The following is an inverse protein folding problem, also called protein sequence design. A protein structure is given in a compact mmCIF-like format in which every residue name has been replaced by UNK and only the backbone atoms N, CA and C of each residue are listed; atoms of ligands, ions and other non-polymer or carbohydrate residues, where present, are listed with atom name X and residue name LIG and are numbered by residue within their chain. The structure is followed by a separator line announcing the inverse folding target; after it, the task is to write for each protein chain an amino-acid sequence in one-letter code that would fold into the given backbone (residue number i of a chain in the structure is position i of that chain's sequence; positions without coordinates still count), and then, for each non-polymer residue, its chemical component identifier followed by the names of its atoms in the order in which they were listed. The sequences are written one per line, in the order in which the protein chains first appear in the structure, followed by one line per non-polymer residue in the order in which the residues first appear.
data_IF_434426634235
#
_entry.id   IF_434426634235
#
_cell.length_a   1.000
_cell.length_b   1.000
_cell.length_c   1.000
_cell.angle_alpha   90.00
_cell.angle_beta   90.00
_cell.angle_gamma   90.00
#
_symmetry.space_group_name_H-M   'P 1'
#
loop_
_entity.id
_entity.type
_entity.pdbx_description
1 polymer ?
#
# COMPACT_ATOMS: atom_id res chain seq x y z
N UNK A 1 11.39 15.76 -31.66
CA UNK A 1 10.25 15.51 -30.57
C UNK A 1 10.60 14.47 -29.64
N UNK A 2 10.15 12.97 -30.81
CA UNK A 2 9.54 11.71 -29.93
C UNK A 2 10.75 10.72 -29.48
N UNK A 3 11.96 11.43 -30.00
CA UNK A 3 12.93 10.26 -28.89
C UNK A 3 12.99 11.22 -27.92
N UNK A 4 12.80 11.94 -27.08
CA UNK A 4 13.05 12.80 -25.64
C UNK A 4 11.91 12.65 -25.26
N UNK A 5 10.69 12.01 -25.63
CA UNK A 5 9.43 11.62 -24.66
C UNK A 5 9.61 10.43 -24.40
N UNK A 6 10.49 9.19 -25.43
CA UNK A 6 10.74 7.74 -24.81
C UNK A 6 12.03 8.04 -23.63
N UNK A 7 12.69 8.87 -23.83
CA UNK A 7 13.86 8.68 -23.22
C UNK A 7 12.93 9.40 -21.30
N UNK A 8 12.58 10.39 -21.62
CA UNK A 8 11.62 10.96 -20.45
C UNK A 8 11.13 9.86 -19.43
N UNK A 9 10.16 9.13 -20.26
CA UNK A 9 9.32 7.61 -19.91
C UNK A 9 10.40 6.51 -19.43
N UNK A 10 11.57 6.43 -20.27
CA UNK A 10 11.90 5.33 -19.49
C UNK A 10 12.70 5.28 -18.78
N UNK A 11 13.40 6.84 -18.46
CA UNK A 11 14.01 7.49 -17.11
C UNK A 11 12.99 7.48 -16.27
N UNK A 12 11.94 7.87 -16.28
CA UNK A 12 11.21 7.66 -15.02
C UNK A 12 10.30 6.29 -14.72
N UNK A 13 10.29 5.15 -15.56
CA UNK A 13 9.71 4.06 -14.65
C UNK A 13 11.22 2.86 -14.39
N UNK A 14 12.44 3.26 -15.30
CA UNK A 14 13.74 2.82 -14.52
C UNK A 14 13.91 3.67 -13.18
N UNK A 15 13.78 4.64 -12.58
CA UNK A 15 13.48 5.34 -11.34
C UNK A 15 12.90 4.53 -10.70
N UNK A 16 11.37 4.17 -10.81
CA UNK A 16 10.33 4.23 -10.30
C UNK A 16 10.75 2.11 -9.43
N UNK A 17 11.13 1.67 -10.51
CA UNK A 17 11.98 0.35 -10.50
C UNK A 17 13.27 0.22 -9.49
N UNK A 18 13.94 1.41 -9.52
CA UNK A 18 15.00 0.87 -8.73
C UNK A 18 14.78 1.16 -7.32
N UNK A 19 13.81 2.22 -7.05
CA UNK A 19 13.03 2.57 -5.40
C UNK A 19 12.26 1.28 -5.37
N UNK A 20 11.11 1.16 -6.29
CA UNK A 20 10.52 -0.42 -5.90
C UNK A 20 11.44 -1.10 -5.57
N UNK A 21 12.35 -1.96 -5.78
CA UNK A 21 13.36 -3.17 -5.97
C UNK A 21 13.56 -3.01 -3.94
N UNK A 22 14.19 -1.89 -4.03
CA UNK A 22 14.64 -1.91 -2.44
C UNK A 22 13.46 -1.70 -1.46
N UNK A 23 12.50 -0.86 -1.66
CA UNK A 23 11.38 -0.83 -0.72
C UNK A 23 11.02 -2.28 -0.67
N UNK A 24 10.80 -2.70 -1.40
CA UNK A 24 10.18 -4.35 -1.57
C UNK A 24 11.12 -5.71 -0.64
N UNK A 25 12.45 -4.94 -1.14
CA UNK A 25 13.43 -5.85 -0.32
C UNK A 25 13.28 -5.60 1.21
N UNK A 26 13.57 -4.11 1.90
CA UNK A 26 13.53 -4.34 2.88
C UNK A 26 12.26 -4.29 4.15
N UNK A 27 10.90 -4.68 3.24
CA UNK A 27 9.56 -4.75 3.67
C UNK A 27 9.80 -6.59 4.07
N UNK A 28 10.54 -7.31 3.08
CA UNK A 28 10.69 -8.83 2.69
C UNK A 28 11.22 -8.96 4.12
N UNK A 29 12.56 -8.03 4.37
CA UNK A 29 13.56 -8.45 5.33
C UNK A 29 12.74 -7.92 7.22
N UNK A 30 12.04 -6.95 7.23
CA UNK A 30 11.57 -6.65 7.85
C UNK A 30 10.00 -7.61 8.49
N UNK A 31 9.33 -7.80 7.07
CA UNK A 31 8.71 -8.83 7.45
C UNK A 31 9.29 -9.88 8.41
N UNK A 32 9.96 -11.11 7.51
CA UNK A 32 10.36 -11.93 8.17
C UNK A 32 11.12 -12.32 9.64
N UNK A 33 11.40 -10.78 10.38
CA UNK A 33 12.14 -10.85 10.88
C UNK A 33 11.19 -10.73 11.98
N UNK A 34 10.10 -10.52 12.03
CA UNK A 34 8.64 -10.23 12.26
C UNK A 34 7.93 -11.49 12.37
N UNK A 35 8.05 -12.32 11.56
CA UNK A 35 7.47 -13.73 11.38
C UNK A 35 6.78 -13.48 10.11
N UNK A 36 6.03 -12.76 10.04
CA UNK A 36 5.17 -12.64 8.92
C UNK A 36 5.24 -12.50 7.37
N UNK A 37 4.56 -13.35 6.80
CA UNK A 37 4.68 -13.39 5.35
C UNK A 37 4.82 -11.90 4.75
N UNK A 38 5.30 -11.70 3.27
CA UNK A 38 5.00 -10.33 2.99
C UNK A 38 3.37 -9.83 2.58
N UNK A 39 2.81 -10.76 2.19
CA UNK A 39 1.39 -10.42 2.08
C UNK A 39 0.84 -9.84 3.22
N UNK A 40 1.04 -10.71 5.14
CA UNK A 40 0.70 -10.25 5.93
C UNK A 40 0.90 -9.21 6.30
N UNK A 41 2.33 -8.98 6.20
CA UNK A 41 2.98 -7.34 6.38
C UNK A 41 2.50 -5.98 5.14
N UNK A 42 2.31 -6.33 4.39
CA UNK A 42 1.62 -5.51 3.25
C UNK A 42 0.17 -5.37 3.96
N UNK A 43 -1.09 -6.11 4.17
CA UNK A 43 -1.98 -5.81 4.89
C UNK A 43 -1.95 -5.37 5.83
N UNK A 44 -1.08 -5.96 6.70
CA UNK A 44 -1.21 -5.13 8.10
C UNK A 44 -0.78 -3.84 8.18
N UNK A 45 0.23 -2.77 7.27
CA UNK A 45 0.55 -1.69 7.11
C UNK A 45 -0.52 -1.01 6.02
N UNK A 46 -0.94 -1.55 5.62
CA UNK A 46 -2.22 -0.92 4.89
C UNK A 46 -3.37 -0.79 5.91
N UNK A 47 -3.43 -1.63 6.59
CA UNK A 47 -5.00 -1.55 7.47
C UNK A 47 -4.68 -0.02 8.71
N UNK A 48 -3.07 -0.53 9.02
CA UNK A 48 -2.89 0.55 9.93
C UNK A 48 -3.21 1.82 10.26
N UNK A 49 -2.86 2.81 9.15
CA UNK A 49 -3.42 4.33 9.10
C UNK A 49 -4.31 4.87 8.42
N UNK A 50 -5.20 3.54 8.19
CA UNK A 50 -6.43 3.49 7.99
C UNK A 50 -7.46 3.21 9.12
N UNK A 51 -7.01 2.66 9.95
CA UNK A 51 -8.78 2.43 10.85
C UNK A 51 -8.92 1.21 10.11
N UNK A 52 -10.65 0.77 10.85
CA UNK A 52 -11.55 0.30 10.10
C UNK A 52 -11.63 0.20 8.42
N UNK A 53 -11.18 -1.18 7.72
CA UNK A 53 -11.25 -0.84 6.17
C UNK A 53 -12.18 -1.88 5.78
N UNK A 54 -13.11 -2.04 4.42
CA UNK A 54 -13.31 -2.55 4.06
C UNK A 54 -12.68 -4.03 3.42
N UNK A 55 -12.93 -4.91 3.72
CA UNK A 55 -11.76 -6.25 2.67
C UNK A 55 -11.78 -6.00 1.42
N UNK A 56 -12.59 -5.30 0.62
CA UNK A 56 -12.74 -5.26 -0.86
C UNK A 56 -11.74 -3.68 -0.87
N UNK A 57 -11.83 -2.58 0.02
CA UNK A 57 -11.02 -1.01 -0.15
C UNK A 57 -9.59 -1.83 0.22
N UNK A 58 -9.31 -3.10 1.45
CA UNK A 58 -7.92 -3.77 1.40
C UNK A 58 -7.31 -4.21 0.08
N UNK A 59 -8.19 -4.74 -0.66
CA UNK A 59 -7.97 -5.78 -2.11
C UNK A 59 -7.36 -4.14 -3.30
N UNK A 60 -8.18 -3.31 -2.92
CA UNK A 60 -7.82 -2.33 -3.90
C UNK A 60 -6.32 -1.72 -3.71
N UNK A 61 -6.21 -1.18 -2.61
CA UNK A 61 -4.56 -0.73 -1.85
C UNK A 61 -3.79 -1.95 -2.01
N UNK A 62 -4.13 -3.35 -1.85
CA UNK A 62 -2.73 -4.01 -1.50
C UNK A 62 -2.47 -4.48 -3.37
N UNK A 63 -3.37 -4.82 -4.07
CA UNK A 63 -3.54 -5.25 -5.40
C UNK A 63 -2.91 -7.02 -5.62
N UNK A 64 -3.38 -7.20 -4.18
CA UNK A 64 -3.02 -9.05 -3.69
C UNK A 64 -4.06 -9.72 -4.52
N UNK A 65 -3.69 -11.10 -5.22
CA UNK A 65 -4.72 -11.53 -5.83
C UNK A 65 -5.75 -12.10 -4.85
N UNK A 66 -7.10 -12.18 -5.26
CA UNK A 66 -8.12 -12.43 -3.70
C UNK A 66 -7.64 -13.61 -3.06
N UNK A 67 -7.23 -15.17 -2.86
CA UNK A 67 -6.92 -15.95 -2.63
C UNK A 67 -5.37 -15.78 -1.33
N UNK A 68 -4.46 -15.06 -2.19
CA UNK A 68 -3.85 -14.50 -0.99
C UNK A 68 -4.40 -13.31 -0.21
N UNK A 69 -4.67 -12.15 -0.30
CA UNK A 69 -5.01 -11.64 0.37
C UNK A 69 -6.39 -12.11 1.37
N UNK A 70 -6.81 -13.47 1.15
CA UNK A 70 -7.94 -13.82 2.36
C UNK A 70 -6.65 -14.84 3.15
N UNK A 71 -5.73 -15.38 2.57
CA UNK A 71 -5.05 -16.65 3.48
C UNK A 71 -4.33 -15.17 4.53
N UNK A 72 -3.86 -14.18 4.00
CA UNK A 72 -3.21 -13.20 4.73
C UNK A 72 -3.86 -12.89 6.06
N UNK A 73 -5.25 -12.59 5.39
CA UNK A 73 -6.16 -11.67 6.69
C UNK A 73 -6.60 -12.97 7.74
N UNK A 74 -6.15 -14.35 7.10
CA UNK A 74 -7.12 -15.30 8.05
C UNK A 74 -6.03 -15.48 9.08
N UNK A 75 -4.77 -15.29 8.65
CA UNK A 75 -3.33 -15.93 9.56
C UNK A 75 -3.47 -14.10 10.61
N UNK A 76 -3.67 -13.23 10.12
CA UNK A 76 -3.48 -11.73 10.77
C UNK A 76 -4.31 -11.99 12.00
N UNK A 77 -6.20 -12.32 11.96
CA UNK A 77 -7.14 -12.93 12.42
C UNK A 77 -6.56 -14.11 13.84
N UNK A 78 -5.80 -15.30 13.12
CA UNK A 78 -5.55 -16.30 13.74
C UNK A 78 -4.35 -16.30 14.98
N UNK A 79 -3.53 -14.79 14.79
CA UNK A 79 -2.65 -14.04 15.35
C UNK A 79 -3.27 -13.23 16.59
N UNK A 80 -4.58 -12.96 16.30
CA UNK A 80 -5.12 -12.06 17.13
C UNK A 80 -4.81 -10.74 16.84
N UNK A 81 -4.01 -10.16 15.92
CA UNK A 81 -3.76 -8.83 14.92
C UNK A 81 -4.72 -7.90 14.78
N UNK A 82 -5.55 -8.74 14.20
CA UNK A 82 -6.39 -8.36 13.22
C UNK A 82 -7.90 -8.66 13.35
N UNK A 83 -8.97 -7.69 13.38
CA UNK A 83 -10.27 -8.29 14.34
C UNK A 83 -11.37 -8.10 12.96
N UNK A 84 -11.96 -8.65 12.40
CA UNK A 84 -12.88 -9.16 11.26
C UNK A 84 -14.24 -9.31 11.90
N UNK A 85 -15.18 -8.46 11.36
CA UNK A 85 -16.49 -7.77 11.69
C UNK A 85 -17.20 -8.24 10.43
N UNK A 86 -18.52 -7.93 10.42
CA UNK A 86 -19.84 -8.27 9.81
C UNK A 86 -20.22 -6.87 9.50
N UNK A 87 -19.97 -5.62 8.23
CA UNK A 87 -20.41 -4.34 8.75
C UNK A 87 -22.07 -4.38 8.82
N UNK A 88 -22.01 -3.77 9.98
CA UNK A 88 -23.80 -3.62 10.92
C UNK A 88 -24.59 -2.86 9.27
N UNK A 89 -24.45 -1.96 8.77
CA UNK A 89 -25.11 -1.27 7.73
C UNK A 89 -25.20 -2.32 6.68
N UNK A 90 -23.92 -3.03 6.23
CA UNK A 90 -23.89 -3.75 5.00
C UNK A 90 -23.54 -5.17 5.87
N UNK A 91 -24.70 -6.30 5.83
CA UNK A 91 -24.02 -7.86 6.40
C UNK A 91 -23.39 -8.33 5.06
N UNK A 92 -23.26 -8.29 3.89
CA UNK A 92 -22.38 -8.46 2.79
C UNK A 92 -20.62 -8.10 3.13
N UNK A 93 -20.85 -7.32 3.53
CA UNK A 93 -19.16 -6.66 4.03
C UNK A 93 -18.42 -6.69 5.35
N UNK A 94 -17.24 -7.11 5.22
CA UNK A 94 -16.83 -7.42 5.96
C UNK A 94 -15.03 -6.43 6.32
N UNK A 95 -15.53 -6.05 7.31
CA UNK A 95 -14.58 -4.85 7.90
C UNK A 95 -13.46 -5.35 8.59
N UNK A 96 -12.04 -4.50 8.32
CA UNK A 96 -10.95 -5.47 9.00
C UNK A 96 -10.42 -4.15 9.90
N UNK A 97 -10.44 -4.32 11.49
CA UNK A 97 -9.42 -3.20 11.97
C UNK A 97 -8.19 -4.19 13.02
N UNK A 98 -7.27 -3.32 12.67
CA UNK A 98 -6.79 -4.16 14.08
C UNK A 98 -7.22 -3.80 15.57
N UNK A 99 -6.39 -5.19 16.40
CA UNK A 99 -6.55 -5.22 17.76
C UNK A 99 -5.61 -4.69 18.39
N UNK A 100 -6.37 -4.09 20.00
CA UNK A 100 -5.43 -3.29 20.44
C UNK A 100 -3.85 -4.15 20.61
N UNK A 101 -3.78 -5.49 20.21
CA UNK A 101 -2.33 -5.98 20.27
C UNK A 101 -1.85 -5.72 18.81
N UNK A 102 -2.37 -5.92 17.82
CA UNK A 102 -2.01 -5.35 16.40
C UNK A 102 -1.78 -4.03 16.37
N UNK A 103 -2.31 -3.37 17.04
CA UNK A 103 -1.77 -1.46 17.22
C UNK A 103 -0.38 -1.52 17.72
N UNK A 104 -0.58 -2.24 18.87
CA UNK A 104 0.86 -2.59 19.84
C UNK A 104 1.88 -3.07 18.73
N UNK A 105 2.07 -4.27 18.37
CA UNK A 105 2.97 -5.22 16.98
C UNK A 105 3.63 -4.36 15.93
N UNK A 106 2.21 -3.32 15.55
CA UNK A 106 2.30 -2.24 14.65
C UNK A 106 3.36 -1.38 14.58
N UNK A 107 3.38 -1.03 15.89
CA UNK A 107 4.25 0.21 16.82
C UNK A 107 5.51 -0.30 16.70
N UNK A 108 5.60 -1.66 17.00
CA UNK A 108 6.95 -2.31 17.70
C UNK A 108 7.51 -2.50 16.35
N UNK A 109 7.11 -3.02 14.93
CA UNK A 109 7.39 -2.63 14.05
C UNK A 109 7.84 -1.96 12.76
N UNK A 110 7.50 -0.40 13.91
CA UNK A 110 7.53 0.45 13.29
C UNK A 110 8.64 1.67 13.73
N UNK A 111 9.17 1.26 15.28
CA UNK A 111 10.34 1.70 15.57
C UNK A 111 12.02 0.73 15.44
N UNK A 112 11.52 -0.13 14.73
CA UNK A 112 12.51 -1.16 15.09
C UNK A 112 14.10 -0.40 14.22
N UNK A 113 15.24 -0.71 14.70
CA UNK A 113 15.71 0.27 14.33
C UNK A 113 16.14 -0.24 12.64
N UNK A 114 16.21 -1.18 12.38
CA UNK A 114 16.62 -2.11 11.09
C UNK A 114 15.79 -2.01 10.38
N UNK A 115 13.65 -1.64 11.00
CA UNK A 115 13.14 -2.14 10.04
C UNK A 115 13.02 -1.00 8.84
N UNK A 116 12.50 -1.37 8.09
CA UNK A 116 11.89 -0.52 6.49
C UNK A 116 11.35 0.74 7.13
N UNK A 117 10.73 1.07 7.49
CA UNK A 117 10.52 2.77 7.90
C UNK A 117 11.70 3.22 8.50
N UNK A 118 12.03 2.84 9.81
CA UNK A 118 13.54 3.70 10.32
C UNK A 118 14.36 3.63 9.29
N UNK A 119 14.73 2.65 8.13
CA UNK A 119 15.44 2.66 7.47
C UNK A 119 15.49 3.85 6.06
N UNK A 120 14.20 3.67 6.05
CA UNK A 120 13.56 5.06 5.10
C UNK A 120 13.08 6.33 5.31
N UNK A 121 12.71 6.39 6.55
CA UNK A 121 13.25 7.74 7.23
C UNK A 121 15.32 8.49 7.34
N UNK A 122 15.80 7.28 7.79
CA UNK A 122 16.91 7.74 8.01
C UNK A 122 17.13 8.43 6.71
N UNK A 123 17.08 7.69 5.39
CA UNK A 123 17.55 8.60 3.64
C UNK A 123 16.57 9.46 3.88
N UNK A 124 15.69 9.97 4.17
CA UNK A 124 14.66 10.78 3.80
C UNK A 124 14.93 12.26 4.47
N UNK A 125 15.96 12.09 5.99
CA UNK A 125 16.08 12.71 6.84
C UNK A 125 17.27 13.43 6.07
N UNK A 126 18.10 13.05 4.61
CA UNK A 126 18.70 13.56 3.90
C UNK A 126 18.70 14.66 3.08
N UNK A 127 16.84 14.38 2.47
CA UNK A 127 16.23 15.45 1.28
C UNK A 127 15.59 16.58 2.00
N UNK A 128 16.03 17.92 1.20
CA UNK A 128 15.66 18.67 1.88
C UNK A 128 14.08 19.21 1.91
N UNK A 129 13.34 19.02 2.75
CA UNK A 129 12.16 19.49 3.31
C UNK A 129 10.80 19.78 1.98
N UNK A 130 11.35 21.00 0.86
CA UNK A 130 10.64 21.35 0.31
C UNK A 130 10.85 20.36 -1.24
N UNK A 131 11.90 19.71 -1.17
CA UNK A 131 12.46 18.96 -2.53
C UNK A 131 11.28 17.69 -2.40
N UNK A 132 11.22 17.22 -0.66
CA UNK A 132 10.34 15.92 -0.35
C UNK A 132 8.85 16.37 -0.57
N UNK A 133 8.40 17.52 -0.54
CA UNK A 133 6.97 18.03 -0.78
C UNK A 133 6.59 18.08 -2.15
N UNK A 134 7.77 18.08 -2.87
CA UNK A 134 7.72 18.42 -4.40
C UNK A 134 7.79 16.85 -5.00
N UNK A 135 8.87 16.19 -4.66
CA UNK A 135 8.41 14.84 -4.80
C UNK A 135 6.93 14.09 -4.31
N UNK A 136 6.21 14.14 -3.30
CA UNK A 136 5.09 13.44 -2.96
C UNK A 136 4.62 14.50 -3.94
N UNK A 137 3.69 15.39 -4.20
CA UNK A 137 3.25 16.52 -5.15
C UNK A 137 2.96 15.27 -6.86
N UNK A 138 4.38 15.53 -6.83
CA UNK A 138 4.73 15.28 -8.41
C UNK A 138 4.36 13.49 -8.59
N UNK A 139 4.69 12.51 -7.38
CA UNK A 139 4.20 11.36 -7.75
C UNK A 139 2.56 11.32 -7.36
N UNK A 140 1.78 11.99 -6.83
CA UNK A 140 0.26 12.20 -6.70
C UNK A 140 -0.11 12.13 -8.13
N UNK A 141 0.69 13.59 -8.46
CA UNK A 141 0.39 14.05 -10.40
C UNK A 141 0.28 12.99 -10.74
N UNK A 142 1.31 12.24 -11.02
CA UNK A 142 2.04 11.16 -12.08
C UNK A 142 0.56 9.64 -12.10
N UNK A 143 0.58 9.62 -10.51
CA UNK A 143 -0.39 8.73 -10.15
C UNK A 143 -2.08 8.77 -10.77
N UNK A 144 -2.22 9.53 -10.48
CA UNK A 144 -3.73 10.60 -11.29
C UNK A 144 -4.41 10.44 -12.65
N UNK A 145 -2.73 10.77 -13.01
CA UNK A 145 -2.32 11.14 -14.46
C UNK A 145 -2.63 9.69 -15.17
N UNK A 146 -1.43 8.69 -14.96
CA UNK A 146 -1.86 7.32 -15.25
C UNK A 146 -3.58 6.90 -14.75
N UNK A 147 -3.94 6.90 -13.42
CA UNK A 147 -5.32 6.54 -13.13
C UNK A 147 -6.55 7.14 -14.47
N UNK A 148 -5.77 8.11 -14.87
CA UNK A 148 -7.25 8.65 -15.80
C UNK A 148 -7.24 8.05 -17.02
N UNK A 149 -5.88 7.98 -17.48
CA UNK A 149 -5.52 7.17 -18.94
C UNK A 149 -6.28 5.79 -18.70
N UNK A 150 -5.88 5.20 -17.66
CA UNK A 150 -6.02 3.55 -17.50
C UNK A 150 -7.52 3.29 -16.96
N UNK A 151 -8.42 4.28 -17.18
CA UNK A 151 -10.19 4.58 -16.41
C UNK A 151 -10.72 5.14 -17.87
N UNK A 152 -11.16 4.79 -18.94
CA UNK A 152 -11.91 5.44 -20.16
C UNK A 152 -12.71 5.39 -19.53
N UNK A 153 -13.81 6.92 -19.31
CA UNK A 153 -15.15 6.88 -19.20
C UNK A 153 -15.98 5.62 -19.20
N UNK A 154 -16.35 5.24 -18.37
CA UNK A 154 -17.94 4.23 -17.92
C UNK A 154 -19.11 6.07 -18.21
N UNK A 155 -18.78 6.78 -18.83
CA UNK A 155 -19.73 7.79 -19.13
C UNK A 155 -20.35 8.18 -20.67
N UNK A 156 -20.95 6.89 -21.00
CA UNK A 156 -21.48 7.07 -22.38
C UNK A 156 -22.16 5.88 -22.80
N UNK A 157 -23.39 5.87 -22.38
CA UNK A 157 -24.77 4.69 -22.89
C UNK A 157 -26.08 4.95 -21.86
N UNK A 158 -26.45 5.78 -21.82
CA UNK A 158 -27.95 6.06 -21.83
C UNK A 158 -28.33 7.11 -22.85
N UNK A 159 -28.65 6.65 -24.02
CA UNK A 159 -29.22 8.03 -24.91
C UNK A 159 -30.71 6.71 -25.53
N UNK A 160 -31.60 6.90 -25.00
CA UNK A 160 -32.79 6.48 -25.77
C UNK A 160 -33.09 5.91 -26.90
N UNK A 161 -33.38 4.52 -26.61
CA UNK A 161 -34.63 4.67 -27.97
C UNK A 161 -35.88 3.21 -27.52
#
# INVERSE_FOLDING_TARGET
MEQTETVRSTAMMQSFWNVQRHLVRAAHQTAQENGLSLPQFHSLMTIAPRGPISQKALATHTHLPKSTLSQSIEGLVQSGWVIRETNPENRREVVLSLSDQGQQFVTEIQEQEKGMQRQLEQVLETIDQEVFEQMLATHAQIAEGIGRILQPDMKGGCSDD
#
